data_IF_971925830309
#
_entry.id   IF_971925830309
#
_cell.length_a   1.000
_cell.length_b   1.000
_cell.length_c   1.000
_cell.angle_alpha   90.00
_cell.angle_beta   90.00
_cell.angle_gamma   90.00
#
_symmetry.space_group_name_H-M   'P 1'
#
loop_
_entity.id
_entity.type
_entity.pdbx_description
1 polymer ?
#
# COMPACT_ATOMS: atom_id res chain seq x y z
N UNK A 1 -2.75 -12.69 20.05
CA UNK A 1 -1.69 -11.42 19.88
C UNK A 1 -2.50 -10.48 19.41
N UNK A 2 -2.18 -8.83 19.47
CA UNK A 2 -3.09 -8.02 19.33
C UNK A 2 -2.16 -7.62 17.61
N UNK A 3 -2.48 -7.10 16.64
CA UNK A 3 -1.65 -6.23 15.26
C UNK A 3 -0.63 -5.53 15.85
N UNK A 4 -1.67 -4.81 16.63
CA UNK A 4 -0.37 -3.56 16.80
C UNK A 4 0.60 -3.85 17.82
N UNK A 5 0.66 -5.10 19.05
CA UNK A 5 1.41 -5.34 19.48
C UNK A 5 2.54 -6.28 18.32
N UNK A 6 2.21 -6.94 17.61
CA UNK A 6 2.65 -7.04 16.99
C UNK A 6 4.18 -6.57 15.77
N UNK A 7 2.92 -5.28 15.40
CA UNK A 7 3.69 -4.12 14.59
C UNK A 7 5.21 -4.22 15.03
N UNK A 8 5.20 -3.80 16.23
CA UNK A 8 6.13 -3.38 17.26
C UNK A 8 6.82 -4.27 18.29
N UNK A 9 6.69 -5.84 18.15
CA UNK A 9 7.50 -6.99 18.34
C UNK A 9 8.52 -6.70 17.71
N UNK A 10 10.39 -6.10 17.71
CA UNK A 10 11.09 -6.12 17.27
C UNK A 10 12.02 -7.37 17.78
N UNK A 11 11.37 -8.46 18.19
CA UNK A 11 12.06 -9.88 18.18
C UNK A 11 12.15 -10.24 16.83
N UNK A 12 11.59 -10.11 16.18
CA UNK A 12 11.71 -10.96 14.38
C UNK A 12 11.20 -12.60 14.79
N UNK A 13 10.64 -13.18 15.89
CA UNK A 13 10.84 -14.56 15.97
C UNK A 13 9.70 -15.12 15.42
N UNK A 14 8.75 -14.93 15.00
CA UNK A 14 7.97 -14.86 14.30
C UNK A 14 7.71 -13.87 12.67
N UNK A 15 7.27 -14.93 12.01
CA UNK A 15 7.33 -14.60 10.84
C UNK A 15 5.66 -13.33 10.46
N UNK A 16 5.42 -12.34 11.18
CA UNK A 16 4.17 -11.41 11.31
C UNK A 16 3.78 -11.08 10.35
N UNK A 17 4.69 -11.08 9.05
CA UNK A 17 4.42 -10.86 7.15
C UNK A 17 3.55 -12.03 6.90
N UNK A 18 3.40 -13.63 7.47
CA UNK A 18 2.62 -14.46 7.22
C UNK A 18 1.08 -14.21 7.68
N UNK A 19 1.65 -14.02 9.30
CA UNK A 19 0.44 -13.88 9.59
C UNK A 19 -0.47 -13.09 9.44
N UNK A 20 0.13 -11.70 9.09
CA UNK A 20 -1.17 -10.05 9.46
C UNK A 20 -0.92 -9.79 7.52
N UNK A 21 -0.49 -10.71 6.48
CA UNK A 21 -0.39 -9.95 4.91
C UNK A 21 -1.64 -9.69 4.64
N UNK A 22 -2.58 -10.11 4.92
CA UNK A 22 -4.38 -9.62 4.92
C UNK A 22 -4.46 -8.41 5.13
N UNK A 23 -4.09 -7.91 6.69
CA UNK A 23 -4.24 -6.81 7.28
C UNK A 23 -3.48 -5.44 6.81
N UNK A 24 -1.78 -6.33 6.54
CA UNK A 24 -0.94 -5.04 5.95
C UNK A 24 -1.71 -4.85 4.57
N UNK A 25 -2.19 -5.61 3.68
CA UNK A 25 -2.99 -5.12 2.17
C UNK A 25 -3.68 -4.27 2.30
N UNK A 26 -4.67 -4.82 3.51
CA UNK A 26 -6.24 -3.68 3.77
C UNK A 26 -5.32 -2.39 3.86
N UNK A 27 -4.26 -1.97 4.70
CA UNK A 27 -4.20 -1.22 4.99
C UNK A 27 -3.73 -0.07 3.98
N UNK A 28 -2.71 -1.27 3.07
CA UNK A 28 -2.21 -0.79 1.94
C UNK A 28 -3.64 -0.22 1.01
N UNK A 29 -4.28 -0.96 0.84
CA UNK A 29 -5.52 -0.84 -0.49
C UNK A 29 -6.07 0.84 0.30
N UNK A 30 -6.20 1.23 1.58
CA UNK A 30 -6.93 2.30 2.51
C UNK A 30 -6.07 3.27 1.80
N UNK A 31 -4.65 2.94 1.99
CA UNK A 31 -3.40 4.09 1.76
C UNK A 31 -3.61 4.39 0.21
N UNK A 32 -3.64 3.70 -0.51
CA UNK A 32 -3.63 3.87 -1.83
C UNK A 32 -4.82 4.45 -2.07
N UNK A 33 -5.86 4.41 -1.48
CA UNK A 33 -7.66 5.27 -1.97
C UNK A 33 -7.35 6.58 -1.52
N UNK A 34 -6.71 6.50 0.13
CA UNK A 34 -6.25 8.08 0.13
C UNK A 34 -5.54 9.02 -0.33
N UNK A 35 -4.57 8.16 -0.71
CA UNK A 35 -3.33 8.96 -1.86
C UNK A 35 -3.95 9.72 -3.46
N UNK A 36 -4.82 8.61 -3.61
CA UNK A 36 -5.03 9.14 -4.87
C UNK A 36 -6.29 9.98 -5.05
N UNK A 37 -7.38 10.12 -3.89
CA UNK A 37 -8.04 11.32 -3.17
C UNK A 37 -7.96 12.55 -2.61
N UNK A 38 -6.72 12.37 -2.06
CA UNK A 38 -6.20 13.45 -1.95
C UNK A 38 -5.16 14.21 -3.08
N UNK A 39 -4.44 13.34 -3.61
CA UNK A 39 -3.71 13.45 -4.84
C UNK A 39 -4.43 14.33 -6.03
N UNK A 40 -5.38 13.75 -6.05
CA UNK A 40 -6.78 14.45 -7.24
C UNK A 40 -6.71 15.80 -6.39
N UNK A 41 -7.68 16.00 -5.05
CA UNK A 41 -7.93 16.85 -4.73
C UNK A 41 -6.62 17.81 -4.51
N UNK A 42 -5.25 17.70 -4.50
CA UNK A 42 -4.72 19.00 -4.06
C UNK A 42 -4.25 19.05 -5.69
N UNK A 43 -4.08 18.26 -6.54
CA UNK A 43 -4.06 18.68 -8.58
C UNK A 43 -5.16 19.83 -8.49
N UNK A 44 -6.47 19.94 -8.15
CA UNK A 44 -7.27 20.83 -8.17
C UNK A 44 -6.96 21.97 -7.10
N UNK A 45 -6.73 21.98 -6.22
CA UNK A 45 -6.44 23.58 -5.40
C UNK A 45 -4.71 23.79 -5.84
N UNK A 46 -3.93 23.28 -6.50
CA UNK A 46 -2.77 23.39 -7.16
C UNK A 46 -2.81 24.29 -8.36
N UNK A 47 -3.60 23.32 -9.32
CA UNK A 47 -4.54 23.91 -10.40
C UNK A 47 -4.81 25.75 -10.39
N UNK A 48 -5.86 25.20 -9.09
CA UNK A 48 -6.81 26.60 -8.80
C UNK A 48 -5.79 27.53 -8.26
N UNK A 49 -4.69 27.32 -7.56
CA UNK A 49 -4.24 28.61 -7.07
C UNK A 49 -3.21 29.50 -8.02
N UNK A 50 -3.45 28.63 -9.12
CA UNK A 50 -2.96 29.29 -10.15
C UNK A 50 -3.53 30.24 -10.93
N UNK A 51 -4.71 30.20 -11.18
CA UNK A 51 -5.68 31.09 -11.74
C UNK A 51 -5.67 32.63 -11.27
N UNK A 52 -6.41 33.67 -11.73
CA UNK A 52 -6.32 34.67 -11.40
C UNK A 52 -7.13 34.99 -10.28
N UNK A 53 -7.96 34.06 -9.91
CA UNK A 53 -9.01 34.36 -8.97
C UNK A 53 -8.80 33.46 -7.66
N UNK A 54 -7.81 32.30 -7.90
CA UNK A 54 -7.11 31.71 -6.77
C UNK A 54 -8.57 30.31 -6.77
N UNK A 55 -8.88 30.51 -6.83
CA UNK A 55 -10.72 29.45 -6.50
C UNK A 55 -10.08 28.15 -6.93
N UNK A 56 -10.88 27.14 -6.00
CA UNK A 56 -10.65 25.48 -6.60
C UNK A 56 -10.76 25.09 -8.14
N UNK A 57 -10.23 24.42 -8.82
CA UNK A 57 -10.27 24.10 -10.07
C UNK A 57 -10.98 22.92 -10.04
N UNK A 58 -12.40 22.36 -10.03
CA UNK A 58 -13.07 21.38 -10.26
C UNK A 58 -12.65 20.71 -11.61
N UNK A 59 -11.97 20.99 -12.51
CA UNK A 59 -12.19 20.62 -13.97
C UNK A 59 -10.77 19.93 -13.98
N UNK A 60 -9.85 20.32 -12.95
CA UNK A 60 -8.70 20.03 -12.79
C UNK A 60 -8.45 18.73 -11.94
N UNK A 61 -9.77 18.95 -10.75
CA UNK A 61 -9.62 18.08 -9.85
C UNK A 61 -10.45 16.35 -11.11
N UNK A 62 -11.34 16.94 -11.46
CA UNK A 62 -12.16 15.72 -11.62
C UNK A 62 -11.41 14.72 -12.73
N UNK A 63 -9.94 15.92 -13.54
CA UNK A 63 -8.99 15.58 -14.63
C UNK A 63 -8.63 14.14 -14.12
N UNK A 64 -7.79 14.98 -13.06
CA UNK A 64 -6.80 13.93 -11.90
C UNK A 64 -7.58 12.90 -11.52
N UNK A 65 -9.00 12.80 -10.80
CA UNK A 65 -9.25 11.71 -10.48
C UNK A 65 -9.91 11.02 -11.59
N UNK A 66 -10.07 10.77 -12.82
CA UNK A 66 -10.33 10.22 -14.03
C UNK A 66 -8.61 9.74 -14.30
N UNK A 67 -7.48 10.42 -14.66
CA UNK A 67 -6.83 9.93 -15.19
C UNK A 67 -5.59 8.96 -13.47
N UNK A 68 -5.74 9.49 -12.43
CA UNK A 68 -5.07 8.90 -11.25
C UNK A 68 -6.06 7.55 -11.12
N UNK A 69 -6.64 7.20 -11.28
CA UNK A 69 -7.60 6.02 -11.46
C UNK A 69 -6.26 4.67 -12.19
N UNK A 70 -5.56 4.95 -13.25
CA UNK A 70 -4.44 4.26 -13.66
C UNK A 70 -3.38 3.70 -12.81
N UNK A 71 -2.67 4.96 -12.18
CA UNK A 71 -1.44 4.95 -11.14
C UNK A 71 -2.17 4.14 -10.12
N UNK A 72 -3.45 4.34 -9.37
CA UNK A 72 -3.59 3.84 -8.18
C UNK A 72 -3.66 2.22 -8.44
N UNK A 73 -4.47 2.12 -9.72
CA UNK A 73 -4.63 0.74 -9.77
C UNK A 73 -3.12 -0.34 -10.08
N UNK A 74 -1.98 0.34 -10.80
CA UNK A 74 -0.78 -0.32 -10.79
C UNK A 74 0.20 -0.28 -9.35
N UNK A 75 -0.70 0.65 -8.39
CA UNK A 75 0.24 0.49 -7.42
C UNK A 75 -0.38 -0.72 -5.66
N UNK A 76 -1.85 -0.62 -6.27
CA UNK A 76 -2.71 -1.79 -6.10
C UNK A 76 -2.16 -3.03 -6.27
N UNK A 77 -1.70 -3.37 -7.49
CA UNK A 77 -1.37 -4.49 -8.61
C UNK A 77 0.21 -5.01 -7.97
N UNK A 78 1.49 -3.53 -7.68
CA UNK A 78 2.76 -3.23 -7.37
C UNK A 78 2.28 -3.89 -5.78
N UNK A 79 1.83 -3.51 -5.07
CA UNK A 79 1.92 -3.80 -3.47
C UNK A 79 1.38 -5.62 -3.49
N UNK A 80 0.26 -5.82 -4.34
CA UNK A 80 -0.01 -7.74 -4.01
C UNK A 80 1.27 -8.22 -4.62
N UNK A 81 1.64 -7.75 -5.64
CA UNK A 81 2.86 -8.75 -5.93
C UNK A 81 3.88 -8.80 -5.12
N UNK A 82 4.58 -7.59 -4.50
CA UNK A 82 4.82 -6.76 -3.60
C UNK A 82 4.97 -8.13 -1.95
N UNK A 83 3.73 -8.21 -1.66
CA UNK A 83 3.15 -9.43 -0.37
C UNK A 83 3.44 -10.54 -1.34
N UNK A 84 3.01 -10.97 -2.18
CA UNK A 84 3.16 -12.61 -3.23
C UNK A 84 4.36 -12.62 -2.42
N UNK A 85 5.55 -12.06 -3.27
CA UNK A 85 7.07 -12.45 -3.36
C UNK A 85 7.44 -12.59 -1.82
N UNK A 86 7.05 -11.80 -0.79
CA UNK A 86 7.65 -11.42 0.46
C UNK A 86 7.03 -12.91 1.34
N UNK A 87 5.72 -13.20 1.06
CA UNK A 87 4.97 -14.42 1.57
C UNK A 87 5.72 -15.79 0.95
N UNK A 88 6.20 -15.48 -0.55
CA UNK A 88 6.84 -16.46 -0.90
C UNK A 88 8.16 -17.25 -0.67
N UNK A 89 9.14 -16.04 -0.50
CA UNK A 89 10.47 -15.77 0.27
C UNK A 89 10.58 -16.49 1.51
N UNK A 90 9.52 -16.26 2.16
CA UNK A 90 9.37 -16.46 3.76
C UNK A 90 9.31 -17.70 4.24
N UNK A 91 8.11 -18.51 3.15
CA UNK A 91 7.47 -19.77 2.65
C UNK A 91 9.04 -20.84 2.48
N UNK A 92 9.48 -20.42 1.36
CA UNK A 92 11.06 -20.64 0.98
C UNK A 92 12.03 -21.18 2.12
N UNK A 93 12.28 -19.88 2.91
CA UNK A 93 13.20 -20.44 4.35
C UNK A 93 12.62 -21.08 4.87
N UNK A 94 11.50 -21.28 5.34
CA UNK A 94 10.90 -22.22 6.23
C UNK A 94 10.98 -23.78 5.80
N UNK A 95 10.76 -23.53 4.31
CA UNK A 95 11.16 -25.03 3.89
C UNK A 95 12.47 -25.46 3.90
N UNK A 96 13.29 -24.43 3.27
CA UNK A 96 14.72 -25.18 3.24
C UNK A 96 15.26 -25.11 5.06
N UNK A 97 14.67 -24.65 5.58
CA UNK A 97 15.43 -25.00 7.59
C UNK A 97 14.52 -26.18 7.76
N UNK A 98 13.29 -26.86 7.26
CA UNK A 98 12.56 -28.16 7.69
C UNK A 98 13.00 -29.17 7.11
N UNK A 99 13.93 -28.85 5.63
CA UNK A 99 14.80 -29.99 5.44
C UNK A 99 15.99 -29.72 6.06
N UNK A 100 16.75 -29.07 6.29
CA UNK A 100 17.99 -29.21 7.29
C UNK A 100 18.25 -29.85 8.66
N UNK A 101 16.73 -29.61 9.33
CA UNK A 101 16.51 -30.55 10.22
C UNK A 101 16.10 -31.74 10.37
N UNK A 102 15.61 -32.32 8.99
CA UNK A 102 15.28 -33.37 9.16
C UNK A 102 16.86 -34.27 8.36
N UNK A 103 17.96 -33.69 8.75
CA UNK A 103 19.66 -34.31 8.36
C UNK A 103 20.21 -34.43 9.85
#
# INVERSE_FOLDING_TARGET
>A
GNFFGALFDMSFTKYITITWAKVIYILWLIGVGLTWLFGSYGFGSISGANTYRGEFDGAAFLFALIVGIVPALLQVIAGRMLLEFVVAIIRTEMNTRALAERR
#
